data_IF_782953988397
#
_entry.id   IF_782953988397
#
_cell.length_a   1.000
_cell.length_b   1.000
_cell.length_c   1.000
_cell.angle_alpha   90.00
_cell.angle_beta   90.00
_cell.angle_gamma   90.00
#
_symmetry.space_group_name_H-M   'P 1'
#
loop_
_entity.id
_entity.type
_entity.pdbx_description
1 polymer ?
#
# COMPACT_ATOMS: atom_id res chain seq x y z
N UNK A 1 -20.58 8.74 13.31
CA UNK A 1 -19.96 9.92 14.38
C UNK A 1 -20.48 10.12 15.25
N UNK A 2 -22.06 10.57 15.51
CA UNK A 2 -22.57 10.43 16.94
C UNK A 2 -22.26 8.49 17.87
N UNK A 3 -21.91 7.42 17.35
CA UNK A 3 -21.18 6.22 17.88
C UNK A 3 -20.18 6.44 18.31
N UNK A 4 -19.19 7.37 17.34
CA UNK A 4 -17.78 7.39 17.95
C UNK A 4 -17.32 8.45 19.08
N UNK A 5 -18.04 9.34 19.15
CA UNK A 5 -18.22 10.53 20.53
C UNK A 5 -19.02 9.47 22.13
N UNK A 6 -19.90 9.23 21.54
CA UNK A 6 -20.06 8.19 22.37
C UNK A 6 -18.84 7.53 23.01
N UNK A 7 -18.42 6.91 22.41
CA UNK A 7 -17.26 5.89 22.64
C UNK A 7 -16.11 6.47 23.26
N UNK A 8 -15.84 7.82 22.85
CA UNK A 8 -15.11 8.65 23.60
C UNK A 8 -15.35 9.16 25.11
N UNK A 9 -16.52 9.06 25.35
CA UNK A 9 -17.14 9.61 26.28
C UNK A 9 -17.11 8.72 27.03
N UNK A 10 -18.29 7.19 26.67
CA UNK A 10 -17.48 6.10 27.59
C UNK A 10 -16.54 5.77 29.05
N UNK A 11 -15.06 5.89 27.38
CA UNK A 11 -13.74 5.88 27.48
C UNK A 11 -13.21 6.62 29.09
N UNK A 12 -13.83 7.90 28.62
CA UNK A 12 -13.70 9.25 29.49
C UNK A 12 -14.16 9.11 31.03
N UNK A 13 -15.36 8.20 31.08
CA UNK A 13 -16.24 7.64 32.46
C UNK A 13 -15.72 6.86 33.09
N UNK A 14 -14.70 5.89 32.51
CA UNK A 14 -13.93 4.89 33.01
C UNK A 14 -12.54 5.29 33.56
N UNK A 15 -12.44 7.08 33.31
CA UNK A 15 -10.78 7.08 33.14
C UNK A 15 -9.88 6.42 32.36
N UNK A 16 -10.45 6.23 31.06
CA UNK A 16 -9.64 5.66 30.09
C UNK A 16 -9.25 6.79 28.86
N UNK A 17 -8.58 7.93 29.17
CA UNK A 17 -8.26 8.74 27.99
C UNK A 17 -7.69 8.16 26.62
N UNK A 18 -8.67 7.94 25.96
CA UNK A 18 -8.20 7.02 24.55
C UNK A 18 -7.91 8.46 23.45
N UNK A 19 -7.06 7.77 22.17
CA UNK A 19 -6.78 9.13 21.78
C UNK A 19 -7.47 9.11 19.77
N UNK A 20 -7.89 7.80 19.61
CA UNK A 20 -8.47 7.22 18.13
C UNK A 20 -9.61 6.15 19.07
N UNK A 21 -10.21 6.88 18.20
CA UNK A 21 -11.56 5.27 17.98
C UNK A 21 -11.80 5.05 16.65
N UNK A 22 -11.70 3.94 16.78
CA UNK A 22 -11.36 2.79 14.99
C UNK A 22 -12.62 1.85 14.86
N UNK A 23 -13.44 2.10 13.71
CA UNK A 23 -14.59 1.49 13.49
C UNK A 23 -14.34 0.24 12.19
N UNK A 24 -15.57 0.10 12.57
CA UNK A 24 -15.46 -1.08 11.05
C UNK A 24 -16.46 -0.62 9.19
N UNK A 25 -16.09 -0.93 8.51
CA UNK A 25 -16.71 -0.10 7.20
C UNK A 25 -17.32 -1.13 6.90
N UNK A 26 -18.19 -1.25 5.23
CA UNK A 26 -18.42 -1.62 4.16
C UNK A 26 -17.42 -1.77 3.19
N UNK A 27 -17.66 -2.71 1.95
CA UNK A 27 -16.86 -2.04 0.62
C UNK A 27 -18.24 -2.13 0.08
N UNK A 28 -18.00 -0.54 -0.98
CA UNK A 28 -19.57 -0.84 -1.56
C UNK A 28 -18.74 -0.82 -3.48
N UNK A 29 -19.00 -1.76 -4.02
CA UNK A 29 -18.15 -1.95 -5.37
C UNK A 29 -19.49 -2.44 -6.19
N UNK A 30 -19.27 -1.49 -7.75
CA UNK A 30 -20.44 -2.01 -8.34
C UNK A 30 -21.87 -2.48 -7.86
N UNK A 31 -22.56 -1.42 -6.92
CA UNK A 31 -23.90 -1.77 -6.36
C UNK A 31 -23.84 -2.99 -5.13
N UNK A 32 -22.75 -3.33 -5.18
CA UNK A 32 -22.78 -5.30 -4.54
C UNK A 32 -21.88 -4.32 -3.00
N UNK A 33 -21.94 -4.53 -1.66
CA UNK A 33 -22.15 -4.33 -0.43
C UNK A 33 -21.13 -5.91 -0.07
N UNK A 34 -19.91 -5.92 -0.35
CA UNK A 34 -19.15 -6.63 0.74
C UNK A 34 -18.37 -6.28 2.29
N UNK A 35 -17.73 -7.55 3.22
CA UNK A 35 -17.27 -7.23 4.12
C UNK A 35 -16.28 -7.76 4.01
N UNK A 36 -15.89 -8.05 2.88
CA UNK A 36 -14.34 -8.85 2.49
C UNK A 36 -13.38 -7.88 3.29
N UNK A 37 -12.58 -7.91 4.24
CA UNK A 37 -11.37 -6.90 4.77
C UNK A 37 -12.09 -6.41 5.50
N UNK A 38 -12.89 -6.73 6.83
CA UNK A 38 -13.35 -5.72 7.97
C UNK A 38 -11.94 -6.16 9.18
N UNK A 39 -11.89 -5.58 9.59
CA UNK A 39 -10.92 -6.30 11.09
C UNK A 39 -11.50 -7.21 12.02
N UNK A 40 -12.76 -6.72 12.10
CA UNK A 40 -13.75 -7.92 13.01
C UNK A 40 -13.13 -9.59 12.73
N UNK A 41 -12.36 -10.21 11.74
CA UNK A 41 -11.77 -10.98 11.36
C UNK A 41 -10.57 -11.55 12.03
N UNK A 42 -9.69 -10.12 12.34
CA UNK A 42 -8.34 -10.24 13.44
C UNK A 42 -8.31 -9.80 14.70
N UNK A 43 -9.36 -8.71 15.06
CA UNK A 43 -9.56 -8.44 16.35
C UNK A 43 -10.66 -8.85 17.19
N UNK A 44 -11.64 -9.52 16.49
CA UNK A 44 -13.37 -10.07 17.15
C UNK A 44 -13.92 -8.95 16.82
N UNK A 45 -14.92 -9.15 17.67
CA UNK A 45 -16.75 -8.39 17.98
C UNK A 45 -16.40 -7.93 19.19
N UNK A 46 -15.66 -7.75 19.73
CA UNK A 46 -15.54 -6.84 21.85
C UNK A 46 -14.96 -5.72 20.82
N UNK A 47 -15.91 -5.03 21.64
CA UNK A 47 -15.40 -3.38 22.36
C UNK A 47 -13.99 -3.61 23.09
N UNK A 48 -12.80 -2.95 22.70
CA UNK A 48 -11.85 -2.44 23.67
C UNK A 48 -10.61 -1.73 23.46
N UNK A 49 -9.97 -1.65 24.43
CA UNK A 49 -8.74 -0.79 23.98
C UNK A 49 -7.62 -1.34 23.66
N UNK A 50 -7.14 -0.76 22.74
CA UNK A 50 -5.61 -1.74 22.16
C UNK A 50 -4.80 -0.46 22.39
N UNK A 51 -3.63 -1.37 22.97
CA UNK A 51 -1.97 -0.22 22.94
C UNK A 51 -1.66 -0.37 21.35
N UNK A 52 -0.18 0.18 21.13
CA UNK A 52 -0.17 -0.08 19.71
C UNK A 52 0.72 -1.12 19.36
N UNK A 53 1.23 -1.68 20.37
CA UNK A 53 1.97 -3.02 20.06
C UNK A 53 0.81 -4.29 19.90
N UNK A 54 0.40 -4.34 20.44
CA UNK A 54 -1.16 -5.23 20.48
C UNK A 54 -1.63 -5.15 19.05
N UNK A 55 -1.75 -4.09 18.46
CA UNK A 55 -2.15 -3.65 17.48
C UNK A 55 -1.70 -4.17 16.18
N UNK A 56 0.12 -3.31 16.14
CA UNK A 56 1.13 -3.72 15.32
C UNK A 56 1.49 -5.85 15.23
N UNK A 57 1.66 -5.78 16.59
CA UNK A 57 1.52 -7.83 16.55
C UNK A 57 0.32 -8.00 15.35
N UNK A 58 -0.63 -7.69 15.42
CA UNK A 58 -1.90 -8.62 14.14
C UNK A 58 -2.06 -8.20 13.08
N UNK A 59 -1.20 -6.87 12.84
CA UNK A 59 -1.26 -6.18 11.41
C UNK A 59 -0.51 -6.50 10.84
N UNK A 60 -0.63 -6.41 9.43
CA UNK A 60 0.71 -6.41 8.35
C UNK A 60 0.29 -6.02 7.33
N UNK A 61 -0.78 -4.73 7.15
CA UNK A 61 -0.86 -3.52 6.54
C UNK A 61 -2.46 -2.85 6.86
N UNK A 62 -1.90 -1.30 6.82
CA UNK A 62 -2.90 -0.77 7.66
C UNK A 62 -3.39 0.54 6.68
N UNK A 63 -4.44 1.16 6.85
CA UNK A 63 -5.15 2.46 6.19
C UNK A 63 -5.68 2.91 7.57
N UNK A 64 -5.33 4.36 7.66
CA UNK A 64 -6.85 5.28 8.17
C UNK A 64 -6.86 6.26 7.45
N UNK A 65 -8.00 6.75 6.65
CA UNK A 65 -8.42 7.91 5.79
C UNK A 65 -9.52 8.12 6.91
N UNK A 66 -10.64 7.48 6.61
CA UNK A 66 -12.22 7.86 6.64
C UNK A 66 -12.70 6.30 7.87
N UNK A 67 -11.75 5.80 8.58
CA UNK A 67 -12.14 4.72 8.93
C UNK A 67 -12.25 4.78 10.88
N UNK A 68 -12.15 6.19 11.39
CA UNK A 68 -12.20 6.45 12.63
C UNK A 68 -12.21 7.44 13.41
N UNK A 69 -12.40 8.24 14.58
CA UNK A 69 -12.37 9.50 14.72
C UNK A 69 -10.99 9.51 15.60
N UNK A 70 -10.45 10.30 15.34
CA UNK A 70 -9.23 11.29 16.02
C UNK A 70 -9.46 12.20 17.39
N UNK A 71 -9.08 12.04 18.36
CA UNK A 71 -8.45 13.11 19.25
C UNK A 71 -8.13 14.50 18.19
N UNK A 72 -8.58 15.67 18.51
CA UNK A 72 -7.73 16.62 17.55
C UNK A 72 -6.50 16.90 18.95
N UNK A 73 -6.64 17.42 19.91
CA UNK A 73 -5.63 17.93 20.69
C UNK A 73 -4.03 16.57 20.57
N UNK A 74 -4.59 15.43 20.47
CA UNK A 74 -3.75 14.76 20.45
C UNK A 74 -3.05 14.78 18.70
N UNK A 75 -3.76 14.98 17.07
CA UNK A 75 -3.43 15.06 16.28
C UNK A 75 -3.12 16.28 16.16
N UNK A 76 -2.79 17.18 16.74
CA UNK A 76 -2.51 18.76 16.93
C UNK A 76 -0.93 18.49 17.73
N UNK A 77 -0.60 17.54 18.51
CA UNK A 77 0.06 17.30 19.41
C UNK A 77 1.40 16.84 18.87
N UNK A 78 1.14 15.54 18.04
CA UNK A 78 1.89 14.98 17.36
C UNK A 78 2.40 15.53 15.83
N UNK A 79 1.28 16.36 15.33
CA UNK A 79 1.99 17.47 13.59
C UNK A 79 1.31 16.41 12.95
N UNK A 80 0.88 14.95 12.46
CA UNK A 80 0.83 14.35 12.13
C UNK A 80 0.18 14.99 10.61
N UNK A 81 0.58 14.86 9.38
CA UNK A 81 0.39 14.85 8.11
C UNK A 81 0.40 14.07 7.05
N UNK A 82 -0.09 13.94 6.28
CA UNK A 82 -0.57 13.08 4.95
C UNK A 82 0.61 13.43 4.23
N UNK A 83 1.57 12.60 3.64
CA UNK A 83 2.37 12.53 2.69
C UNK A 83 1.60 13.36 1.25
N UNK A 84 2.37 14.47 0.92
CA UNK A 84 1.72 15.09 -0.06
C UNK A 84 1.98 14.68 -1.55
N UNK A 85 1.59 14.63 -2.92
CA UNK A 85 1.43 14.59 -4.05
C UNK A 85 2.00 12.84 -4.25
N UNK A 86 1.54 11.91 -3.43
CA UNK A 86 1.88 10.67 -3.50
C UNK A 86 0.52 9.53 -3.35
N UNK A 87 0.36 8.37 -3.97
CA UNK A 87 -0.92 7.35 -3.44
C UNK A 87 -0.47 6.65 -2.58
N UNK A 88 -1.87 6.13 -2.14
CA UNK A 88 -1.57 5.35 -0.40
C UNK A 88 -1.03 6.21 0.51
N UNK A 89 -1.38 7.47 0.80
CA UNK A 89 -0.85 8.50 1.90
C UNK A 89 -1.82 8.09 3.32
N UNK A 90 -2.87 7.59 3.28
CA UNK A 90 -3.87 6.94 4.25
C UNK A 90 -3.10 5.85 4.67
N UNK A 91 -2.20 4.77 4.19
CA UNK A 91 -1.72 3.67 4.57
C UNK A 91 -0.96 4.54 5.83
N UNK A 92 0.41 5.30 5.10
CA UNK A 92 1.46 5.46 6.30
C UNK A 92 0.97 6.47 7.56
N UNK A 93 0.19 7.47 6.95
CA UNK A 93 -0.85 8.26 8.30
C UNK A 93 -1.24 7.05 9.29
N UNK A 94 -1.94 6.35 8.69
CA UNK A 94 -2.66 5.48 9.79
C UNK A 94 -1.76 4.78 11.11
N UNK A 95 -0.52 4.24 10.22
CA UNK A 95 0.62 3.21 11.22
C UNK A 95 1.20 4.36 11.87
N UNK A 96 1.27 5.40 11.22
CA UNK A 96 2.35 6.37 11.92
C UNK A 96 1.43 6.88 13.35
N UNK A 97 -0.35 7.37 12.77
CA UNK A 97 -0.82 7.80 13.82
C UNK A 97 -1.23 6.45 14.88
N UNK A 98 -1.11 5.39 14.44
CA UNK A 98 -1.64 4.18 15.72
C UNK A 98 -0.34 4.13 16.24
N UNK A 99 0.86 4.07 16.12
CA UNK A 99 2.22 3.82 16.60
C UNK A 99 2.94 5.29 17.82
N UNK A 100 1.58 6.34 18.10
CA UNK A 100 2.11 7.04 18.68
C UNK A 100 1.06 7.82 19.56
N UNK A 101 -0.39 6.91 18.95
CA UNK A 101 -0.98 6.92 20.33
C UNK A 101 -0.51 5.90 21.55
N UNK A 102 -1.54 6.00 22.51
CA UNK A 102 -0.91 5.05 23.80
C UNK A 102 -2.19 4.34 23.74
N UNK A 103 -3.74 5.02 23.55
CA UNK A 103 -4.70 4.11 23.53
C UNK A 103 -5.57 4.23 22.96
N UNK A 104 -5.62 2.94 21.77
CA UNK A 104 -7.01 3.26 21.08
C UNK A 104 -7.90 2.14 21.09
N UNK A 105 -9.30 3.12 21.37
CA UNK A 105 -10.44 1.75 21.18
C UNK A 105 -11.03 1.72 19.71
N UNK A 106 -11.00 0.29 20.40
CA UNK A 106 -11.50 -0.35 18.98
C UNK A 106 -13.43 -0.22 19.40
N UNK A 107 -14.17 -0.07 18.27
CA UNK A 107 -15.23 -0.19 17.78
C UNK A 107 -15.64 -1.10 16.81
N UNK A 108 -15.98 -2.13 17.02
CA UNK A 108 -16.46 -3.25 16.10
C UNK A 108 -17.93 -3.03 15.36
N UNK A 109 -18.32 -1.73 15.26
CA UNK A 109 -19.61 -1.40 14.49
C UNK A 109 -19.06 -0.72 12.99
N UNK A 110 -19.78 -1.82 12.03
CA UNK A 110 -19.88 -0.91 10.76
C UNK A 110 -20.55 1.01 10.70
N UNK A 111 -19.76 1.55 10.59
CA UNK A 111 -20.00 2.80 10.58
C UNK A 111 -19.52 3.40 9.18
N UNK A 112 -18.84 3.13 8.44
CA UNK A 112 -19.11 3.62 7.31
C UNK A 112 -18.97 2.79 5.85
N UNK A 113 -19.56 3.51 4.78
CA UNK A 113 -19.36 2.74 3.52
C UNK A 113 -18.13 3.22 2.38
N UNK A 114 -16.61 2.27 2.45
CA UNK A 114 -16.04 2.71 1.46
C UNK A 114 -16.48 2.50 -0.04
N UNK A 115 -16.58 2.96 -0.89
CA UNK A 115 -17.18 2.76 -2.06
C UNK A 115 -15.76 2.94 -2.73
N UNK A 116 -15.74 2.16 -3.79
CA UNK A 116 -14.86 1.69 -5.11
C UNK A 116 -15.22 2.14 -6.61
N UNK A 117 -15.02 3.02 -6.89
CA UNK A 117 -15.60 3.59 -7.89
C UNK A 117 -14.55 3.50 -9.16
N UNK A 118 -14.88 3.41 -10.20
CA UNK A 118 -14.17 3.94 -11.56
C UNK A 118 -13.66 5.32 -12.00
N UNK A 119 -12.43 5.71 -12.51
CA UNK A 119 -11.81 6.78 -12.63
C UNK A 119 -11.57 6.96 -11.54
N UNK A 120 -11.24 6.69 -10.50
CA UNK A 120 -10.75 6.65 -9.03
C UNK A 120 -9.01 6.54 -9.24
N UNK A 121 -8.90 7.25 -8.34
CA UNK A 121 -7.07 7.43 -8.26
C UNK A 121 -6.67 6.00 -8.20
N UNK A 122 -7.44 4.84 -7.51
CA UNK A 122 -7.08 3.43 -7.41
C UNK A 122 -7.17 2.71 -8.53
N UNK A 123 -8.15 3.31 -9.42
CA UNK A 123 -8.99 2.59 -10.69
C UNK A 123 -8.57 3.78 -11.64
N UNK A 124 -7.34 4.10 -11.91
CA UNK A 124 -7.85 5.14 -13.24
C UNK A 124 -7.55 4.91 -14.64
N UNK A 125 -8.21 5.43 -15.28
CA UNK A 125 -8.21 5.41 -16.97
C UNK A 125 -7.65 5.87 -17.76
N UNK A 126 -7.48 5.06 -18.94
CA UNK A 126 -6.60 5.81 -20.07
C UNK A 126 -7.00 7.41 -20.23
N UNK A 127 -7.72 7.66 -20.38
CA UNK A 127 -8.22 9.12 -20.53
C UNK A 127 -8.52 10.21 -19.42
N UNK A 128 -8.01 10.41 -18.82
CA UNK A 128 -7.84 11.04 -17.26
C UNK A 128 -6.39 11.71 -17.64
N UNK A 129 -6.85 12.71 -17.44
CA UNK A 129 -5.48 13.90 -17.59
C UNK A 129 -4.73 13.95 -16.16
N UNK A 130 -3.72 13.56 -15.92
CA UNK A 130 -3.09 13.79 -14.73
C UNK A 130 -3.26 14.85 -14.05
N UNK A 131 -2.78 14.42 -12.61
CA UNK A 131 -3.18 16.06 -11.80
C UNK A 131 -1.83 16.84 -12.12
N UNK A 132 -1.61 18.11 -11.85
CA UNK A 132 -1.10 19.33 -11.89
C UNK A 132 0.12 18.63 -11.46
N UNK A 133 0.38 18.46 -10.52
CA UNK A 133 1.84 17.77 -9.68
C UNK A 133 2.23 16.72 -10.45
N UNK A 134 1.54 15.79 -11.63
CA UNK A 134 2.18 15.26 -12.19
C UNK A 134 2.91 15.41 -13.66
N UNK A 135 2.21 16.74 -13.81
CA UNK A 135 2.35 17.02 -15.68
C UNK A 135 3.88 17.20 -16.11
N UNK A 136 4.73 17.55 -15.43
CA UNK A 136 5.86 18.18 -15.63
C UNK A 136 6.52 16.12 -16.05
N UNK A 137 5.95 15.26 -15.31
CA UNK A 137 6.53 13.96 -15.63
C UNK A 137 5.75 13.00 -16.52
N UNK A 138 4.47 13.85 -16.71
CA UNK A 138 3.78 13.06 -18.33
C UNK A 138 4.76 14.10 -18.97
N UNK A 139 5.09 14.92 -19.26
CA UNK A 139 5.35 15.25 -20.40
C UNK A 139 7.02 14.17 -20.97
N UNK A 140 7.43 14.08 -19.72
CA UNK A 140 8.61 13.58 -19.83
C UNK A 140 8.50 12.05 -20.38
N UNK A 141 7.42 11.66 -20.00
CA UNK A 141 7.47 10.04 -20.72
C UNK A 141 6.47 10.37 -21.76
N UNK A 142 6.65 11.39 -22.64
CA UNK A 142 6.20 11.65 -23.93
C UNK A 142 4.84 11.33 -23.85
N UNK A 143 3.99 11.86 -23.00
CA UNK A 143 2.83 12.05 -22.87
C UNK A 143 1.69 10.53 -22.76
N UNK A 144 2.86 9.27 -22.19
CA UNK A 144 2.13 8.45 -22.14
C UNK A 144 1.38 8.43 -20.63
N UNK A 145 -0.09 8.46 -20.75
CA UNK A 145 -0.69 7.80 -19.19
C UNK A 145 -0.78 6.48 -18.55
N UNK A 146 -0.17 5.69 -19.41
CA UNK A 146 -0.27 4.28 -18.84
C UNK A 146 1.18 4.08 -18.00
N UNK A 147 2.18 4.83 -18.86
CA UNK A 147 3.41 4.85 -18.14
C UNK A 147 3.52 5.12 -16.78
N UNK A 148 2.90 6.83 -16.84
CA UNK A 148 3.04 7.90 -16.21
C UNK A 148 2.48 7.19 -14.77
N UNK A 149 1.05 6.32 -14.90
CA UNK A 149 0.17 6.05 -13.82
C UNK A 149 1.48 4.78 -13.25
N UNK A 150 1.74 3.81 -13.59
CA UNK A 150 2.51 2.75 -13.75
C UNK A 150 3.86 3.74 -12.31
N UNK A 151 4.45 4.30 -13.17
CA UNK A 151 5.35 5.24 -12.34
C UNK A 151 5.05 5.98 -11.20
N UNK A 152 3.74 6.59 -11.26
CA UNK A 152 3.08 7.00 -9.82
C UNK A 152 3.03 6.48 -8.66
N UNK A 153 2.71 5.20 -9.39
CA UNK A 153 2.72 3.99 -8.07
C UNK A 153 3.74 3.27 -7.59
N UNK A 154 4.43 2.94 -8.37
CA UNK A 154 6.34 2.60 -8.06
C UNK A 154 7.03 3.48 -7.07
N UNK A 155 6.83 5.20 -7.82
CA UNK A 155 7.21 6.64 -7.28
C UNK A 155 6.37 6.42 -5.28
N UNK A 156 5.15 6.33 -5.51
CA UNK A 156 4.40 6.79 -4.27
C UNK A 156 4.81 5.75 -3.12
N UNK A 157 4.94 4.66 -3.41
CA UNK A 157 4.92 3.16 -2.40
C UNK A 157 7.08 4.26 -2.12
N UNK A 158 7.56 4.34 -3.27
CA UNK A 158 9.12 4.74 -2.97
C UNK A 158 8.82 5.43 -2.00
N UNK A 159 8.44 6.84 -2.05
CA UNK A 159 8.52 7.93 -1.22
C UNK A 159 8.04 7.14 0.60
N UNK A 160 6.39 6.79 0.24
CA UNK A 160 5.76 5.79 1.37
C UNK A 160 7.00 5.47 2.19
N UNK A 161 8.04 4.42 1.61
CA UNK A 161 8.94 3.69 2.19
C UNK A 161 10.03 4.17 3.15
N UNK A 162 10.31 5.58 2.27
CA UNK A 162 11.76 6.28 3.00
C UNK A 162 10.39 7.16 4.42
N UNK A 163 9.32 7.54 3.87
CA UNK A 163 8.88 8.05 5.30
C UNK A 163 8.41 7.30 6.57
N UNK A 164 8.27 6.00 6.20
CA UNK A 164 7.92 4.85 7.89
C UNK A 164 9.16 4.57 8.29
N UNK A 165 10.73 4.62 7.25
CA UNK A 165 11.51 4.00 7.68
C UNK A 165 12.15 5.58 8.21
N UNK A 166 12.08 6.45 7.95
CA UNK A 166 12.34 7.76 8.95
C UNK A 166 11.23 7.88 10.01
N UNK A 167 10.43 7.58 9.78
CA UNK A 167 9.82 7.88 11.14
C UNK A 167 10.16 6.67 12.42
N UNK A 168 9.95 5.65 11.84
CA UNK A 168 10.25 4.28 13.06
C UNK A 168 11.95 4.79 13.34
N UNK A 169 12.88 5.24 12.68
CA UNK A 169 14.05 6.09 13.02
C UNK A 169 14.06 6.68 14.54
N UNK A 170 12.84 7.97 14.05
CA UNK A 170 12.97 8.92 15.12
C UNK A 170 12.02 8.22 16.20
N UNK A 171 11.53 7.12 16.20
CA UNK A 171 10.56 6.71 17.67
C UNK A 171 11.94 5.73 18.71
N UNK A 172 11.57 5.63 19.92
CA UNK A 172 12.15 5.05 20.35
C UNK A 172 12.58 3.36 20.55
N UNK A 173 13.77 2.90 20.44
CA UNK A 173 14.06 1.53 19.94
C UNK A 173 13.57 0.61 20.68
N UNK A 174 12.50 0.75 21.43
CA UNK A 174 11.82 -0.11 22.51
C UNK A 174 11.03 -1.03 21.72
N UNK A 175 10.16 -2.25 22.51
CA UNK A 175 9.88 -3.31 22.53
C UNK A 175 8.31 -3.30 20.90
N UNK A 176 7.79 -2.35 21.36
CA UNK A 176 6.74 -2.15 20.42
C UNK A 176 7.59 -1.13 19.12
N UNK A 177 8.52 -0.58 18.72
CA UNK A 177 8.75 0.01 18.02
C UNK A 177 9.41 -1.18 16.75
N UNK A 178 10.17 -2.19 17.72
CA UNK A 178 10.91 -3.29 17.07
C UNK A 178 9.64 -4.55 16.73
N UNK A 179 8.45 -4.48 16.99
CA UNK A 179 7.51 -5.40 16.77
C UNK A 179 6.91 -4.73 15.39
N UNK A 180 6.35 -3.54 15.80
CA UNK A 180 6.23 -2.71 14.30
C UNK A 180 6.90 -2.75 13.03
N UNK A 181 8.38 -2.57 13.03
CA UNK A 181 9.26 -2.42 12.14
C UNK A 181 9.00 -4.17 11.58
N UNK A 182 9.18 -4.93 12.20
CA UNK A 182 8.73 -6.34 11.83
C UNK A 182 7.78 -6.95 11.08
N UNK A 183 6.70 -6.12 11.58
CA UNK A 183 4.95 -6.24 11.06
C UNK A 183 5.15 -5.60 9.69
N UNK A 184 5.58 -4.23 9.44
CA UNK A 184 5.09 -3.38 8.48
C UNK A 184 6.40 -3.40 7.81
N UNK A 185 7.86 -3.20 7.74
CA UNK A 185 8.74 -3.15 7.00
C UNK A 185 8.87 -3.74 5.86
N UNK A 186 8.57 -5.56 6.11
CA UNK A 186 8.57 -6.10 4.79
C UNK A 186 7.96 -5.81 3.57
N UNK A 187 6.60 -5.43 3.89
CA UNK A 187 5.79 -5.05 2.87
C UNK A 187 6.41 -3.67 1.86
N UNK A 188 6.22 -3.01 2.97
CA UNK A 188 6.87 -1.29 2.35
C UNK A 188 8.53 -1.79 1.63
N UNK A 189 9.57 -2.53 2.15
CA UNK A 189 10.61 -2.65 1.28
C UNK A 189 10.45 -3.46 0.24
N UNK A 190 9.79 -4.20 0.30
CA UNK A 190 9.23 -5.09 -1.27
C UNK A 190 9.04 -4.04 -2.04
N UNK A 191 7.72 -3.47 -1.95
CA UNK A 191 7.10 -2.22 -2.81
C UNK A 191 8.13 -1.40 -3.36
N UNK A 192 8.99 -0.77 -2.63
CA UNK A 192 9.78 -0.28 -2.98
C UNK A 192 11.32 -0.02 -4.06
N UNK A 193 10.79 -1.60 -4.35
CA UNK A 193 11.44 -2.31 -5.76
C UNK A 193 10.89 -1.29 -6.68
N UNK A 194 9.87 -1.41 -7.21
CA UNK A 194 9.19 -1.15 -8.21
C UNK A 194 10.08 -0.12 -9.07
N UNK A 195 10.55 0.46 -8.40
CA UNK A 195 11.16 2.01 -8.95
C UNK A 195 12.00 1.41 -10.18
N UNK A 196 12.72 0.17 -9.87
CA UNK A 196 13.96 -0.27 -10.80
C UNK A 196 13.12 -1.17 -12.37
N UNK A 197 11.48 -1.29 -12.48
CA UNK A 197 10.95 -1.34 -13.42
C UNK A 197 11.28 -0.42 -14.84
N UNK A 198 11.36 0.98 -14.34
CA UNK A 198 11.14 1.97 -15.07
C UNK A 198 13.28 2.24 -15.36
N UNK A 199 12.93 2.62 -17.04
CA UNK A 199 14.61 2.90 -17.10
C UNK A 199 14.29 4.70 -16.89
N UNK A 200 13.55 5.23 -17.01
CA UNK A 200 13.51 6.53 -17.33
C UNK A 200 12.80 7.13 -15.82
N UNK A 201 13.59 7.37 -14.97
CA UNK A 201 13.51 8.02 -13.70
C UNK A 201 13.54 9.31 -13.74
N UNK A 202 12.72 10.32 -13.88
CA UNK A 202 12.89 11.98 -14.18
C UNK A 202 13.29 12.23 -12.34
N UNK A 203 12.89 11.70 -11.80
CA UNK A 203 12.75 11.98 -10.10
C UNK A 203 14.34 11.30 -9.21
N UNK A 204 14.71 10.82 -10.20
CA UNK A 204 16.08 10.26 -9.59
C UNK A 204 16.15 9.50 -8.57
N UNK A 205 14.94 8.90 -8.22
CA UNK A 205 14.55 8.02 -7.07
C UNK A 205 15.41 6.67 -6.78
N UNK A 206 15.24 6.26 -8.03
CA UNK A 206 16.30 5.20 -7.77
C UNK A 206 17.93 5.45 -7.23
N UNK A 207 18.58 6.54 -7.19
CA UNK A 207 19.69 7.18 -6.52
C UNK A 207 19.26 7.33 -5.48
N UNK A 208 18.77 7.51 -4.88
CA UNK A 208 18.21 7.21 -3.33
C UNK A 208 17.77 6.13 -2.50
N UNK A 209 17.91 5.21 -3.15
CA UNK A 209 17.52 3.47 -2.70
C UNK A 209 18.62 3.08 -1.78
N UNK A 210 19.90 4.10 -1.71
CA UNK A 210 20.93 3.34 -0.84
C UNK A 210 20.61 3.98 0.49
N UNK A 211 19.29 4.81 0.60
CA UNK A 211 19.06 4.99 2.30
C UNK A 211 18.14 3.84 2.73
N UNK A 212 17.57 2.51 2.15
CA UNK A 212 16.89 1.62 2.78
C UNK A 212 18.18 0.46 2.55
N UNK A 213 18.73 0.45 2.21
CA UNK A 213 19.86 -0.38 2.53
C UNK A 213 20.22 -1.37 3.45
N UNK A 214 20.09 -0.19 4.94
CA UNK A 214 20.16 -0.42 5.85
C UNK A 214 19.12 -1.72 6.62
N UNK A 215 18.24 -1.37 6.06
CA UNK A 215 16.67 -2.42 6.50
C UNK A 215 16.57 -3.23 5.25
N UNK A 216 17.36 -4.02 4.83
CA UNK A 216 17.20 -5.20 3.98
C UNK A 216 17.15 -6.60 4.55
N UNK A 217 17.73 -6.65 5.52
CA UNK A 217 17.52 -7.66 6.81
C UNK A 217 16.07 -7.64 7.00
N UNK A 218 15.24 -7.33 6.97
CA UNK A 218 13.78 -6.98 7.15
C UNK A 218 12.99 -8.26 6.25
N UNK A 219 13.55 -8.01 4.97
CA UNK A 219 13.33 -8.96 3.69
C UNK A 219 13.59 -10.28 3.73
N UNK A 220 13.08 -11.06 2.87
CA UNK A 220 14.06 -12.24 1.87
C UNK A 220 14.19 -11.27 0.58
N UNK A 221 15.37 -11.19 0.08
CA UNK A 221 14.48 -10.41 -1.20
C UNK A 221 15.27 -11.92 -2.42
N UNK A 222 14.31 -11.73 -3.46
CA UNK A 222 14.45 -12.42 -4.51
C UNK A 222 16.01 -12.17 -5.20
N UNK A 223 15.87 -13.05 -6.14
CA UNK A 223 17.15 -12.94 -6.94
C UNK A 223 17.72 -11.46 -7.64
N UNK A 224 16.57 -10.86 -8.09
CA UNK A 224 16.16 -9.71 -8.81
C UNK A 224 16.76 -8.38 -7.76
N UNK A 225 16.32 -8.62 -6.61
CA UNK A 225 16.17 -7.68 -5.85
C UNK A 225 17.78 -7.49 -5.27
N UNK A 226 18.01 -9.43 -4.78
CA UNK A 226 19.56 -8.90 -4.73
C UNK A 226 20.46 -8.44 -5.57
N UNK A 227 20.74 -8.56 -6.94
CA UNK A 227 21.75 -7.58 -8.42
C UNK A 227 20.92 -6.06 -7.58
N UNK A 228 20.20 -5.91 -7.20
CA UNK A 228 19.64 -4.77 -7.15
C UNK A 228 20.22 -4.06 -5.85
N UNK A 229 20.74 -4.61 -4.57
CA UNK A 229 21.15 -4.28 -3.38
C UNK A 229 22.29 -4.15 -3.76
N UNK A 230 22.89 -5.35 -4.00
CA UNK A 230 24.55 -5.31 -4.41
C UNK A 230 25.37 -4.86 -5.72
N UNK A 231 24.41 -4.18 -6.65
CA UNK A 231 25.10 -3.29 -7.74
C UNK A 231 25.27 -1.73 -7.37
N UNK A 232 25.94 -1.66 -7.63
CA UNK A 232 26.84 -0.28 -7.57
C UNK A 232 25.79 1.02 -8.57
N UNK A 233 24.95 2.16 -8.17
CA UNK A 233 24.36 3.13 -8.30
C UNK A 233 24.58 2.96 -9.65
N UNK A 234 25.63 3.55 -10.25
CA UNK A 234 26.24 3.82 -11.33
C UNK A 234 25.84 3.27 -12.45
N UNK A 235 25.32 1.50 -12.43
CA UNK A 235 24.93 0.65 -12.95
C UNK A 235 23.13 0.45 -13.39
N UNK A 236 22.84 1.25 -12.41
CA UNK A 236 21.25 0.73 -12.51
C UNK A 236 20.28 1.37 -13.54
N UNK A 237 20.96 2.10 -14.55
CA UNK A 237 20.41 2.11 -15.74
C UNK A 237 20.21 0.73 -16.79
N UNK A 238 21.79 0.30 -16.63
CA UNK A 238 22.00 -0.89 -17.20
C UNK A 238 20.59 -2.13 -16.65
N UNK A 239 20.80 -2.33 -15.40
CA UNK A 239 19.73 -3.30 -14.79
C UNK A 239 18.64 -3.27 -15.25
N UNK A 240 17.92 -1.75 -14.85
CA UNK A 240 16.83 -1.67 -15.12
C UNK A 240 16.27 -1.84 -16.90
N UNK A 241 17.24 -1.50 -17.89
CA UNK A 241 17.25 -2.72 -19.50
C UNK A 241 17.01 -4.19 -19.50
N UNK A 242 18.15 -4.78 -18.83
CA UNK A 242 18.01 -6.22 -18.36
C UNK A 242 16.75 -6.47 -17.98
N UNK A 243 16.45 -5.75 -17.04
CA UNK A 243 14.95 -6.47 -16.57
C UNK A 243 13.96 -5.75 -17.56
N UNK A 244 13.94 -4.61 -18.09
CA UNK A 244 12.52 -4.62 -18.73
C UNK A 244 12.72 -5.47 -19.71
N UNK A 245 13.71 -5.79 -20.35
CA UNK A 245 13.85 -6.91 -21.67
C UNK A 245 13.81 -8.03 -20.99
N UNK A 246 13.65 -8.91 -19.84
CA UNK A 246 13.04 -10.16 -19.17
C UNK A 246 11.83 -9.77 -19.11
N UNK A 247 11.69 -9.48 -18.36
CA UNK A 247 9.76 -8.75 -17.96
C UNK A 247 9.37 -9.11 -19.63
N UNK A 248 9.73 -7.94 -20.09
CA UNK A 248 8.96 -8.38 -21.96
C UNK A 248 8.83 -9.79 -22.48
N UNK A 249 9.80 -10.38 -22.26
CA UNK A 249 10.48 -11.52 -22.80
C UNK A 249 9.26 -12.96 -21.96
N UNK A 250 8.92 -12.54 -20.72
CA UNK A 250 8.38 -13.56 -20.02
C UNK A 250 6.84 -13.25 -20.29
N UNK A 251 6.78 -12.07 -20.54
CA UNK A 251 5.46 -11.19 -21.18
C UNK A 251 4.54 -12.18 -22.61
N UNK A 252 5.60 -12.10 -23.34
CA UNK A 252 5.47 -12.57 -24.70
C UNK A 252 5.48 -14.07 -24.33
N UNK A 253 6.40 -14.92 -23.65
CA UNK A 253 5.70 -16.28 -23.37
C UNK A 253 4.75 -16.18 -23.14
N UNK A 254 4.38 -15.75 -22.00
CA UNK A 254 2.67 -16.25 -21.54
C UNK A 254 1.83 -15.58 -22.08
N UNK A 255 1.66 -14.74 -23.42
CA UNK A 255 0.90 -14.37 -24.29
C UNK A 255 0.38 -15.70 -25.12
N UNK A 256 2.29 -15.66 -25.89
CA UNK A 256 2.37 -17.15 -26.73
C UNK A 256 1.53 -18.55 -26.10
N UNK A 257 1.30 -18.71 -24.65
CA UNK A 257 0.95 -19.96 -23.80
C UNK A 257 -0.42 -19.69 -23.81
N UNK A 258 -0.86 -18.53 -23.54
CA UNK A 258 -2.33 -18.51 -23.86
C UNK A 258 -2.95 -18.40 -24.96
N UNK A 259 -2.31 -17.99 -26.07
CA UNK A 259 -2.83 -18.18 -27.49
C UNK A 259 -2.85 -20.12 -27.42
N UNK A 260 -1.57 -20.56 -27.45
CA UNK A 260 -1.23 -21.76 -27.64
C UNK A 260 -2.65 -22.76 -26.97
N UNK A 261 -2.75 -22.03 -25.77
CA UNK A 261 -4.18 -23.22 -25.03
C UNK A 261 -4.88 -23.02 -25.55
N UNK A 262 -5.61 -21.81 -26.01
CA UNK A 262 -6.84 -21.69 -26.78
C UNK A 262 -7.01 -22.44 -28.32
N UNK A 263 -5.76 -22.73 -28.66
CA UNK A 263 -5.82 -23.21 -30.25
C UNK A 263 -6.32 -24.98 -30.04
N UNK A 264 -5.24 -25.35 -28.92
CA UNK A 264 -5.67 -26.56 -28.29
C UNK A 264 -7.07 -27.16 -27.79
N UNK A 265 -7.82 -25.77 -27.40
CA UNK A 265 -9.22 -26.03 -26.85
C UNK A 265 -10.37 -25.71 -28.04
N UNK A 266 -9.86 -24.82 -28.81
CA UNK A 266 -10.51 -24.95 -30.39
C UNK A 266 -10.33 -26.29 -31.20
N UNK A 267 -9.49 -26.96 -31.33
CA UNK A 267 -9.36 -28.33 -31.92
C UNK A 267 -9.70 -29.24 -31.04
N UNK A 268 -9.93 -29.74 -29.71
CA UNK A 268 -10.58 -30.37 -29.00
C UNK A 268 -11.93 -30.06 -29.18
N UNK A 269 -12.35 -29.22 -29.23
CA UNK A 269 -13.78 -28.58 -29.65
C UNK A 269 -14.29 -29.54 -31.06
N UNK A 270 -13.18 -28.68 -32.01
CA UNK A 270 -13.96 -29.50 -33.31
C UNK A 270 -13.79 -30.90 -33.41
N UNK A 271 -12.42 -31.42 -32.72
CA UNK A 271 -12.82 -33.43 -32.49
C UNK A 271 -14.19 -33.78 -31.81
N UNK A 272 -14.84 -33.27 -31.16
CA UNK A 272 -16.06 -33.42 -30.48
C UNK A 272 -17.33 -33.41 -31.30
N UNK A 273 -16.82 -32.33 -32.40
CA UNK A 273 -18.02 -32.20 -33.41
C UNK A 273 -17.71 -33.17 -34.11
N UNK A 274 -16.84 -33.64 -35.09
CA UNK A 274 -16.59 -35.20 -35.71
C UNK A 274 -16.69 -36.56 -35.41
N UNK A 275 -17.79 -36.47 -33.99
CA UNK A 275 -17.55 -37.57 -33.39
C UNK A 275 -19.29 -37.62 -33.66
N UNK A 276 -19.83 -37.00 -34.25
CA UNK A 276 -21.45 -36.84 -33.77
C UNK A 276 -22.06 -37.47 -35.55
N UNK A 277 -21.19 -38.06 -36.52
CA UNK A 277 -21.70 -38.41 -37.90
C UNK A 277 -20.93 -39.94 -37.91
#
# INVERSE_FOLDING_TARGET
>A
MEECIKAFAKCEEQGKNVEVVWFEFYFLTNGKITTDGNWIQIYGAEERILTPQEWAQKTYYFWFSTLGLIDFKFLKSIKLKFLNEVLYEDANFGIMLFMQAQRIFRLPKMLYCYRIREQSTMRPTTIQMPPAYLQSIYLSFNKNITYLNTYNRARSLFLLTLQIVDFFNSLPQNEPTKIAKQSFLPYYLKQSFYIFDFYNDPLELQKQFYKLLPYMDYIKPSFYQKLVIHCPISLYPLLTKFRAAYLWQRDFERKFRRWWKSILKCKKRLKSYSNFE
#
